data_IF_410831845293
#
_entry.id   IF_410831845293
#
_cell.length_a   1.000
_cell.length_b   1.000
_cell.length_c   1.000
_cell.angle_alpha   90.00
_cell.angle_beta   90.00
_cell.angle_gamma   90.00
#
_symmetry.space_group_name_H-M   'P 1'
#
loop_
_entity.id
_entity.type
_entity.pdbx_description
1 polymer ?
#
# COMPACT_ATOMS: atom_id res chain seq x y z
N UNK A 1 34.07 25.73 0.00
CA UNK A 1 32.94 24.44 0.39
C UNK A 1 31.83 24.40 0.04
N UNK A 2 30.84 23.39 -0.93
CA UNK A 2 29.67 23.27 -1.12
C UNK A 2 29.00 22.65 0.20
N UNK A 3 28.04 23.33 0.51
CA UNK A 3 27.34 22.27 1.79
C UNK A 3 26.62 20.71 0.92
N UNK A 4 26.56 20.08 1.30
CA UNK A 4 25.83 18.99 0.83
C UNK A 4 24.16 19.72 0.99
N UNK A 5 23.65 19.61 0.00
CA UNK A 5 22.01 19.35 -0.55
C UNK A 5 21.18 18.29 0.37
N UNK A 6 20.95 18.52 1.64
CA UNK A 6 20.46 17.25 2.20
C UNK A 6 18.77 17.33 1.23
N UNK A 7 19.05 16.12 0.90
CA UNK A 7 17.25 15.75 0.47
C UNK A 7 16.50 14.92 1.22
N UNK A 8 15.26 15.36 1.57
CA UNK A 8 14.57 14.92 2.30
C UNK A 8 13.30 13.55 1.27
N UNK A 9 12.98 12.78 2.12
CA UNK A 9 12.56 11.70 1.18
C UNK A 9 11.00 11.25 1.88
N UNK A 10 10.19 11.26 0.84
CA UNK A 10 8.71 12.02 1.96
C UNK A 10 7.34 10.92 1.87
N UNK A 11 7.80 10.48 0.83
CA UNK A 11 6.39 9.24 0.40
C UNK A 11 7.20 7.63 0.14
N UNK A 12 6.10 6.72 0.97
CA UNK A 12 7.25 5.65 1.16
C UNK A 12 6.41 4.21 0.96
N UNK A 13 6.86 2.97 0.02
CA UNK A 13 6.35 1.88 -0.50
C UNK A 13 6.81 0.70 -0.62
N UNK A 14 6.78 0.15 0.40
CA UNK A 14 7.11 -1.81 0.82
C UNK A 14 6.73 -2.49 -0.65
N UNK A 15 7.37 -3.25 -1.95
CA UNK A 15 7.27 -4.37 -2.28
C UNK A 15 8.20 -5.53 -1.86
N UNK A 16 7.00 -6.52 -1.62
CA UNK A 16 8.18 -7.84 -1.62
C UNK A 16 7.41 -9.30 -2.42
N UNK A 17 8.12 -9.39 -3.04
CA UNK A 17 8.11 -10.46 -4.29
C UNK A 17 8.92 -11.52 -4.19
N UNK A 18 8.87 -13.24 -4.76
CA UNK A 18 10.08 -14.25 -4.95
C UNK A 18 10.54 -13.78 -6.64
N UNK A 19 11.60 -14.47 -6.65
CA UNK A 19 12.14 -14.17 -8.30
C UNK A 19 12.96 -15.39 -7.97
N UNK A 20 12.38 -16.68 -8.59
CA UNK A 20 12.70 -17.93 -9.05
C UNK A 20 12.14 -18.23 -10.72
N UNK A 21 12.45 -19.35 -10.95
CA UNK A 21 11.68 -20.12 -12.18
C UNK A 21 10.90 -21.17 -12.11
N UNK A 22 9.71 -21.61 -12.72
CA UNK A 22 8.70 -22.69 -12.40
C UNK A 22 7.18 -22.20 -11.66
N UNK A 23 6.59 -22.85 -12.56
CA UNK A 23 5.27 -23.11 -12.49
C UNK A 23 5.23 -24.80 -11.54
N UNK A 24 4.40 -24.95 -10.82
CA UNK A 24 3.23 -26.01 -10.61
C UNK A 24 2.32 -25.83 -9.81
N UNK A 25 1.25 -26.67 -10.32
CA UNK A 25 -0.27 -26.81 -9.36
C UNK A 25 -0.31 -27.65 -8.26
N UNK A 26 -1.35 -28.04 -7.99
CA UNK A 26 -2.39 -28.29 -6.90
C UNK A 26 -1.43 -29.85 -6.94
N UNK A 27 -1.47 -30.56 -5.57
CA UNK A 27 -1.94 -32.05 -5.21
C UNK A 27 -0.80 -32.84 -4.85
N UNK A 28 -0.14 -33.79 -4.14
CA UNK A 28 -0.67 -34.62 -3.75
C UNK A 28 0.92 -35.32 -2.28
N UNK A 29 0.51 -35.95 -1.81
CA UNK A 29 1.40 -36.48 -0.44
C UNK A 29 2.57 -37.00 -0.64
N UNK A 30 3.63 -36.79 -0.18
CA UNK A 30 4.86 -37.69 0.64
C UNK A 30 6.03 -37.29 0.32
N UNK A 31 7.07 -37.82 0.95
CA UNK A 31 7.87 -36.64 1.71
C UNK A 31 9.69 -36.48 0.99
N UNK A 32 10.30 -36.30 0.18
CA UNK A 32 11.90 -36.56 0.22
C UNK A 32 12.41 -34.81 0.31
N UNK A 33 13.20 -35.53 1.27
CA UNK A 33 14.33 -34.15 1.68
C UNK A 33 15.33 -34.01 0.31
N UNK A 34 14.35 -32.86 -0.76
CA UNK A 34 16.05 -32.14 -1.52
C UNK A 34 15.54 -30.64 -1.25
N UNK A 35 16.29 -30.04 -0.36
CA UNK A 35 16.15 -28.74 0.35
C UNK A 35 16.75 -27.99 -1.25
N UNK A 36 15.44 -27.39 -2.34
CA UNK A 36 16.48 -26.39 -3.16
C UNK A 36 17.09 -25.16 -3.11
N UNK A 37 18.32 -24.98 -3.70
CA UNK A 37 18.61 -24.06 -3.45
C UNK A 37 18.25 -22.87 -3.72
N UNK A 38 18.16 -21.84 -2.63
CA UNK A 38 18.39 -20.36 -2.95
C UNK A 38 17.80 -19.25 -3.41
N UNK A 39 16.13 -19.58 -3.09
CA UNK A 39 15.05 -18.17 -3.42
C UNK A 39 15.60 -17.04 -3.62
N UNK A 40 16.56 -16.19 -4.19
CA UNK A 40 16.36 -14.86 -3.32
C UNK A 40 14.50 -13.87 -3.73
N UNK A 41 14.01 -13.64 -2.64
CA UNK A 41 13.10 -12.79 -2.42
C UNK A 41 13.64 -11.21 -2.42
N UNK A 42 13.28 -10.48 -3.03
CA UNK A 42 13.62 -8.91 -3.34
C UNK A 42 12.25 -8.20 -3.34
N UNK A 43 12.98 -7.01 -2.00
CA UNK A 43 12.00 -5.90 -1.78
C UNK A 43 12.37 -5.03 -2.53
N UNK A 44 11.17 -3.67 -2.90
CA UNK A 44 11.16 -2.65 -4.06
C UNK A 44 10.94 -1.47 -2.67
N UNK A 45 11.88 -0.40 -2.56
CA UNK A 45 11.60 0.14 -1.43
C UNK A 45 11.39 1.26 -1.97
N UNK A 46 10.07 2.04 -2.68
CA UNK A 46 9.73 3.47 -3.03
C UNK A 46 9.68 4.67 -2.22
N UNK A 47 9.89 5.68 -3.01
CA UNK A 47 9.82 6.81 -2.40
C UNK A 47 10.24 7.76 -3.14
N UNK A 48 9.23 9.63 -2.53
CA UNK A 48 9.79 10.27 -3.45
C UNK A 48 10.68 10.87 -2.77
N UNK A 49 11.44 11.62 -3.63
CA UNK A 49 12.80 12.19 -3.71
C UNK A 49 12.61 14.18 -3.92
N UNK A 50 12.43 14.47 -2.23
CA UNK A 50 12.26 15.96 -2.50
C UNK A 50 13.70 17.06 -1.83
N UNK A 51 13.81 18.16 -2.57
CA UNK A 51 14.38 19.36 -1.79
C UNK A 51 13.86 19.07 0.08
N UNK A 52 12.98 19.71 -0.05
CA UNK A 52 12.59 19.49 1.43
C UNK A 52 11.36 18.98 1.84
N UNK A 53 11.21 18.80 3.08
CA UNK A 53 10.05 18.18 3.62
C UNK A 53 8.58 18.71 3.33
N UNK A 54 8.86 19.78 2.45
CA UNK A 54 7.27 20.21 1.34
C UNK A 54 7.10 19.14 0.49
N UNK A 55 5.73 19.00 0.14
CA UNK A 55 4.80 18.38 -1.06
C UNK A 55 5.49 19.15 -2.27
N UNK A 56 5.66 19.94 -2.09
CA UNK A 56 5.89 21.30 -3.26
C UNK A 56 6.93 21.24 -4.36
N UNK A 57 8.10 20.67 -3.33
CA UNK A 57 9.15 20.53 -3.61
C UNK A 57 9.71 18.97 -4.22
N UNK A 58 8.68 18.12 -4.38
CA UNK A 58 9.04 17.06 -5.02
C UNK A 58 9.39 17.04 -6.46
N UNK A 59 10.49 16.33 -6.60
CA UNK A 59 11.32 15.85 -7.73
C UNK A 59 11.30 14.90 -9.03
N UNK A 60 10.79 13.61 -8.02
CA UNK A 60 11.06 12.33 -8.75
C UNK A 60 10.82 11.63 -7.78
N UNK A 61 10.99 9.78 -8.04
CA UNK A 61 10.34 8.81 -7.67
C UNK A 61 11.84 8.46 -7.36
N UNK A 62 12.33 7.65 -6.40
CA UNK A 62 13.09 6.73 -6.15
C UNK A 62 13.00 5.29 -5.88
N UNK A 63 14.31 4.54 -6.36
CA UNK A 63 13.75 3.26 -5.97
C UNK A 63 15.31 2.63 -5.17
N UNK A 64 15.32 1.63 -3.97
CA UNK A 64 16.04 0.98 -3.74
C UNK A 64 16.09 -0.28 -3.23
N UNK A 65 16.44 -1.29 -4.03
CA UNK A 65 16.23 -2.97 -4.73
C UNK A 65 16.76 -3.73 -2.77
N UNK A 66 16.48 -4.62 -2.16
CA UNK A 66 16.51 -4.89 -1.12
C UNK A 66 16.51 -6.65 -1.19
N UNK A 67 17.69 -7.39 -0.84
CA UNK A 67 17.31 -8.74 -1.38
C UNK A 67 17.92 -9.55 0.15
N UNK A 68 16.44 -10.20 0.46
CA UNK A 68 16.73 -11.46 1.32
C UNK A 68 17.09 -12.12 1.38
N UNK A 69 18.72 -12.13 2.89
CA UNK A 69 19.06 -13.13 2.64
C UNK A 69 19.72 -13.87 3.88
N UNK A 70 19.33 -15.17 4.35
CA UNK A 70 20.05 -15.35 6.06
C UNK A 70 18.60 -14.59 6.86
N UNK A 71 17.94 -13.91 6.71
CA UNK A 71 16.80 -13.12 7.77
C UNK A 71 17.02 -12.41 7.60
N UNK A 72 17.72 -11.20 6.74
CA UNK A 72 18.31 -9.96 6.73
C UNK A 72 18.19 -9.52 5.76
N UNK A 73 18.24 -8.16 5.47
CA UNK A 73 17.60 -7.53 3.80
C UNK A 73 19.05 -7.08 3.34
N UNK A 74 19.46 -6.95 2.20
CA UNK A 74 20.64 -6.60 1.99
C UNK A 74 20.40 -5.62 1.24
N UNK A 75 20.71 -3.98 0.62
CA UNK A 75 19.94 -3.01 0.21
C UNK A 75 21.07 -2.51 -1.13
N UNK A 76 20.42 -2.58 -2.61
CA UNK A 76 21.57 -2.09 -3.36
C UNK A 76 21.32 -0.59 -2.87
N UNK A 77 22.22 0.14 -3.88
CA UNK A 77 22.29 1.85 -3.67
C UNK A 77 21.18 2.69 -3.98
N UNK A 78 20.49 3.84 -4.12
CA UNK A 78 19.50 4.25 -4.36
C UNK A 78 19.64 4.46 -5.90
N UNK A 79 18.54 4.93 -6.31
CA UNK A 79 18.49 5.15 -7.53
C UNK A 79 17.42 5.91 -7.79
N UNK A 80 17.26 6.38 -9.27
CA UNK A 80 16.47 7.81 -9.42
C UNK A 80 15.55 7.14 -10.85
N UNK A 81 14.22 7.12 -10.85
CA UNK A 81 13.75 6.98 -11.65
C UNK A 81 12.96 7.77 -13.07
N UNK A 82 14.10 8.21 -13.48
CA UNK A 82 14.15 8.73 -14.59
C UNK A 82 12.87 8.49 -16.08
N UNK A 83 12.26 7.11 -15.80
CA UNK A 83 11.25 6.96 -16.87
C UNK A 83 9.88 7.28 -16.17
N UNK A 84 9.89 7.39 -15.01
CA UNK A 84 9.12 8.17 -13.80
C UNK A 84 8.86 9.56 -13.56
N UNK A 85 9.07 10.17 -14.69
CA UNK A 85 8.94 12.09 -15.18
C UNK A 85 8.17 12.26 -16.36
N UNK A 86 7.41 13.12 -15.77
CA UNK A 86 6.66 14.29 -17.29
C UNK A 86 6.84 15.13 -17.38
N UNK A 87 7.71 15.62 -18.25
CA UNK A 87 8.01 16.91 -18.66
C UNK A 87 7.25 18.08 -17.74
N UNK A 88 7.48 19.25 -17.43
CA UNK A 88 6.90 20.14 -16.61
C UNK A 88 6.20 20.05 -15.39
N UNK A 89 6.06 18.76 -15.25
CA UNK A 89 4.89 17.70 -13.76
C UNK A 89 6.60 17.62 -12.42
N UNK A 90 5.56 17.41 -11.91
CA UNK A 90 6.29 17.06 -10.19
C UNK A 90 5.41 15.35 -10.38
N UNK A 91 6.52 14.82 -10.40
CA UNK A 91 6.31 13.47 -9.70
C UNK A 91 6.05 13.15 -7.88
N UNK A 92 4.95 12.24 -7.88
CA UNK A 92 4.46 11.80 -6.35
C UNK A 92 3.45 10.96 -6.63
N UNK A 93 3.33 10.51 -5.25
CA UNK A 93 2.40 9.34 -4.81
C UNK A 93 3.35 8.14 -5.61
N UNK A 94 3.97 7.09 -5.58
CA UNK A 94 4.63 6.36 -6.10
C UNK A 94 3.41 5.10 -5.34
N UNK A 95 3.07 4.52 -6.48
CA UNK A 95 1.87 3.22 -6.12
C UNK A 95 2.42 1.63 -6.86
N UNK A 96 3.33 1.04 -6.25
CA UNK A 96 3.21 -0.64 -7.24
C UNK A 96 2.68 -1.52 -7.02
N UNK A 97 1.53 -1.93 -7.64
CA UNK A 97 1.12 -3.00 -8.10
C UNK A 97 2.03 -4.37 -8.71
N UNK A 98 2.00 -5.79 -7.66
CA UNK A 98 2.70 -6.58 -8.75
C UNK A 98 1.83 -7.73 -8.79
N UNK A 99 1.58 -7.33 -10.46
CA UNK A 99 0.89 -9.13 -11.12
C UNK A 99 2.07 -10.34 -10.81
N UNK A 100 1.54 -11.57 -10.05
CA UNK A 100 2.03 -12.34 -9.48
C UNK A 100 2.03 -13.56 -10.90
N UNK A 101 1.13 -13.49 -11.39
CA UNK A 101 1.25 -14.56 -12.74
C UNK A 101 1.57 -13.81 -14.43
N UNK A 102 1.62 -12.61 -14.32
CA UNK A 102 2.40 -12.11 -15.59
C UNK A 102 4.11 -11.89 -14.44
N UNK A 103 4.40 -11.53 -13.70
CA UNK A 103 5.38 -11.56 -13.22
C UNK A 103 5.62 -9.95 -13.26
N UNK A 104 5.14 -9.14 -13.53
CA UNK A 104 5.25 -7.78 -14.08
C UNK A 104 4.78 -6.67 -12.78
N UNK A 105 4.87 -6.12 -12.66
CA UNK A 105 4.90 -4.38 -11.50
C UNK A 105 4.15 -3.78 -12.17
N UNK A 106 3.86 -2.82 -11.87
CA UNK A 106 2.98 -1.67 -12.44
C UNK A 106 2.93 -0.56 -11.08
N UNK A 107 4.09 0.33 -11.45
CA UNK A 107 4.07 1.79 -10.71
C UNK A 107 3.35 2.70 -11.56
N UNK A 108 2.39 3.12 -10.57
CA UNK A 108 1.07 4.10 -10.37
C UNK A 108 2.15 5.43 -10.08
N UNK A 109 1.78 6.79 -10.44
CA UNK A 109 2.15 7.88 -9.76
C UNK A 109 1.19 9.03 -10.17
N UNK A 110 1.16 9.99 -9.54
CA UNK A 110 0.83 11.31 -9.75
C UNK A 110 1.91 12.42 -10.60
N UNK A 111 1.27 13.15 -11.74
CA UNK A 111 1.87 14.05 -12.49
C UNK A 111 1.12 15.25 -12.32
N UNK A 112 1.74 16.18 -11.04
CA UNK A 112 1.48 17.38 -10.28
C UNK A 112 1.49 18.62 -11.56
N UNK A 113 0.75 18.51 -12.19
CA UNK A 113 0.19 19.77 -13.14
C UNK A 113 -0.77 20.20 -13.31
N UNK A 114 -1.59 19.01 -14.03
CA UNK A 114 -3.06 18.29 -14.38
C UNK A 114 -3.49 17.44 -13.48
N UNK A 115 -2.61 16.80 -12.38
CA UNK A 115 -3.66 15.89 -11.53
C UNK A 115 -3.78 14.39 -12.64
N UNK A 116 -2.37 14.16 -13.13
CA UNK A 116 -2.43 13.27 -14.57
C UNK A 116 -2.16 11.59 -13.31
N UNK A 117 -2.84 11.07 -13.80
CA UNK A 117 -2.92 9.67 -13.40
C UNK A 117 -1.80 9.08 -14.13
N UNK A 118 -0.21 8.81 -14.35
CA UNK A 118 0.70 7.88 -14.72
C UNK A 118 1.05 6.32 -14.26
N UNK A 119 1.69 5.70 -15.29
CA UNK A 119 2.34 4.39 -14.83
C UNK A 119 3.29 3.93 -15.70
N UNK A 120 4.64 3.90 -15.40
CA UNK A 120 5.40 2.97 -15.49
C UNK A 120 5.70 1.05 -15.07
N UNK A 121 6.14 0.19 -15.62
CA UNK A 121 5.62 -1.31 -15.55
C UNK A 121 7.43 -1.45 -15.80
N UNK A 122 7.94 -2.51 -15.18
CA UNK A 122 9.13 -3.53 -14.80
C UNK A 122 8.65 -4.87 -14.82
N UNK A 123 9.36 -5.71 -15.84
CA UNK A 123 9.16 -6.94 -15.97
C UNK A 123 10.11 -8.07 -15.44
N UNK A 124 11.08 -7.38 -14.50
CA UNK A 124 12.66 -7.60 -14.32
C UNK A 124 13.14 -7.25 -13.13
N UNK A 125 12.02 -7.18 -12.13
CA UNK A 125 12.01 -7.38 -10.73
C UNK A 125 12.61 -5.82 -10.09
N UNK A 126 12.33 -5.16 -10.87
CA UNK A 126 12.64 -3.66 -10.60
C UNK A 126 13.85 -2.58 -11.11
N UNK A 127 14.50 -3.91 -11.84
CA UNK A 127 15.98 -3.27 -12.53
C UNK A 127 15.85 -2.38 -14.03
N UNK A 128 14.94 -2.52 -14.97
CA UNK A 128 14.61 -1.83 -15.68
C UNK A 128 12.88 -1.80 -15.61
N UNK A 129 12.70 -0.09 -16.32
CA UNK A 129 10.76 0.32 -16.17
C UNK A 129 10.74 0.55 -17.57
N UNK A 130 9.49 0.77 -17.77
CA UNK A 130 9.08 1.22 -19.28
C UNK A 130 9.10 2.43 -19.31
N UNK A 131 8.39 3.17 -20.81
CA UNK A 131 8.14 4.39 -20.87
C UNK A 131 6.82 4.68 -20.27
N UNK A 132 6.71 5.82 -19.55
CA UNK A 132 5.72 6.49 -18.84
C UNK A 132 4.80 6.60 -19.54
N UNK A 133 2.98 5.83 -19.56
CA UNK A 133 1.69 5.53 -19.76
C UNK A 133 0.86 6.70 -18.99
N UNK A 134 0.60 8.01 -19.59
CA UNK A 134 -0.26 8.71 -19.24
C UNK A 134 -1.69 7.96 -19.10
N UNK A 135 -2.34 7.45 -18.11
CA UNK A 135 -3.76 7.10 -18.07
C UNK A 135 -4.80 7.93 -17.95
N UNK A 136 -4.73 9.08 -17.82
CA UNK A 136 -6.13 10.02 -17.31
C UNK A 136 -6.92 9.54 -17.74
N UNK A 137 -7.14 10.00 -19.61
CA UNK A 137 -8.45 9.75 -20.31
C UNK A 137 -9.02 8.49 -20.30
N UNK A 138 -7.87 7.63 -20.40
CA UNK A 138 -8.31 6.48 -20.63
C UNK A 138 -9.09 5.41 -18.93
N UNK A 139 -8.68 5.82 -18.23
CA UNK A 139 -9.27 5.02 -17.15
C UNK A 139 -9.98 6.05 -16.18
N UNK A 140 -9.74 7.11 -16.17
CA UNK A 140 -10.57 8.22 -15.64
C UNK A 140 -11.74 8.95 -16.40
N UNK A 141 -11.05 9.39 -17.42
CA UNK A 141 -12.09 10.12 -18.81
C UNK A 141 -13.01 11.27 -17.85
N UNK A 142 -14.41 10.91 -18.18
CA UNK A 142 -15.54 12.09 -18.03
C UNK A 142 -16.10 11.33 -16.78
N UNK A 143 -15.84 10.31 -16.21
CA UNK A 143 -16.12 9.48 -15.21
C UNK A 143 -16.26 10.20 -14.01
N UNK A 144 -15.29 10.76 -13.89
CA UNK A 144 -15.19 12.22 -13.22
C UNK A 144 -15.22 13.32 -13.80
N UNK A 145 -16.34 13.72 -14.11
CA UNK A 145 -16.81 14.91 -14.97
C UNK A 145 -16.34 16.20 -14.69
N UNK A 146 -15.63 17.04 -13.67
CA UNK A 146 -15.54 17.88 -13.23
C UNK A 146 -13.95 18.57 -11.82
N UNK A 147 -13.62 17.10 -11.89
CA UNK A 147 -12.49 16.76 -10.49
C UNK A 147 -11.36 16.77 -11.09
N UNK A 148 -10.08 17.93 -10.68
CA UNK A 148 -8.74 17.50 -10.14
C UNK A 148 -8.63 16.05 -9.67
N UNK A 149 -7.96 15.41 -9.98
CA UNK A 149 -7.12 14.56 -9.01
C UNK A 149 -6.11 15.03 -8.61
N UNK A 150 -5.84 15.62 -7.99
CA UNK A 150 -4.76 15.89 -7.28
C UNK A 150 -4.70 14.94 -6.22
N UNK A 151 -3.36 14.45 -6.19
CA UNK A 151 -3.87 13.02 -4.39
C UNK A 151 -2.38 12.71 -5.11
N UNK A 152 -1.88 12.21 -4.15
CA UNK A 152 -0.84 10.89 -4.21
C UNK A 152 -1.78 9.73 -4.44
N UNK A 153 -0.96 8.68 -5.36
CA UNK A 153 -1.45 7.45 -5.69
C UNK A 153 -0.63 6.42 -5.08
N UNK A 154 -1.01 5.48 -3.86
CA UNK A 154 -0.24 4.20 -3.77
C UNK A 154 -1.11 3.15 -3.77
N UNK A 155 -0.59 1.77 -4.49
CA UNK A 155 -0.98 0.97 -4.37
C UNK A 155 -0.40 -0.23 -4.93
N UNK A 156 -0.39 -1.85 -3.31
CA UNK A 156 -0.28 -2.68 -4.25
C UNK A 156 -1.80 -3.57 -4.41
N UNK A 157 -1.77 -5.14 -4.48
CA UNK A 157 -2.94 -5.36 -5.39
C UNK A 157 -4.08 -5.33 -4.34
N UNK A 158 -4.67 -4.10 -5.28
CA UNK A 158 -5.42 -3.27 -4.85
C UNK A 158 -4.89 -1.96 -3.49
N UNK A 159 -4.72 -1.00 -4.17
CA UNK A 159 -4.31 0.05 -3.11
C UNK A 159 -5.10 1.58 -3.01
N UNK A 160 -4.24 2.70 -2.42
CA UNK A 160 -4.30 3.85 -2.27
C UNK A 160 -4.59 4.37 -3.73
N UNK A 161 -5.84 5.23 -3.96
CA UNK A 161 -6.44 5.65 -4.81
C UNK A 161 -7.64 6.87 -3.89
N UNK A 162 -7.42 8.27 -3.58
CA UNK A 162 -8.25 8.54 -3.78
C UNK A 162 -8.13 10.24 -4.62
N UNK A 163 -9.76 10.17 -5.26
CA UNK A 163 -9.84 11.23 -6.04
C UNK A 163 -10.75 12.36 -5.54
N UNK A 164 -10.53 13.92 -5.75
CA UNK A 164 -11.24 14.48 -5.73
C UNK A 164 -12.63 14.76 -6.45
N UNK A 165 -13.69 14.55 -5.27
CA UNK A 165 -14.97 14.83 -6.37
C UNK A 165 -15.12 16.41 -6.20
N UNK A 166 -14.47 17.51 -7.48
CA UNK A 166 -15.21 18.81 -7.49
C UNK A 166 -17.14 18.63 -7.65
N UNK A 167 -17.66 18.87 -6.37
CA UNK A 167 -18.88 18.91 -6.89
C UNK A 167 -19.15 20.29 -6.98
N UNK A 168 -19.58 20.44 -7.93
CA UNK A 168 -19.86 22.26 -8.79
C UNK A 168 -21.38 22.50 -8.14
N UNK A 169 -21.32 22.87 -6.64
CA UNK A 169 -22.95 23.29 -6.14
C UNK A 169 -23.26 25.15 -7.03
N UNK A 170 -23.65 24.56 -7.71
CA UNK A 170 -24.33 26.03 -8.68
C UNK A 170 -25.17 27.11 -7.54
N UNK A 171 -25.03 26.79 -6.32
CA UNK A 171 -25.99 27.57 -5.69
C UNK A 171 -25.29 29.31 -5.68
N UNK A 172 -26.07 30.42 -6.40
CA UNK A 172 -25.76 31.51 -6.31
C UNK A 172 -24.67 32.43 -6.29
N UNK A 173 -23.76 32.05 -6.54
CA UNK A 173 -22.95 33.03 -6.63
C UNK A 173 -21.46 32.80 -5.51
N UNK A 174 -21.35 31.50 -5.00
CA UNK A 174 -20.02 31.78 -4.15
C UNK A 174 -19.33 30.03 -4.22
N UNK A 175 -18.14 30.01 -4.23
CA UNK A 175 -17.19 29.32 -4.06
C UNK A 175 -17.34 27.56 -4.72
N UNK A 176 -16.26 27.28 -5.55
CA UNK A 176 -16.45 25.60 -5.69
C UNK A 176 -15.60 24.95 -4.37
N UNK A 177 -16.55 23.74 -3.85
CA UNK A 177 -15.77 23.29 -2.95
C UNK A 177 -15.54 21.62 -3.47
N UNK A 178 -14.11 21.06 -2.70
CA UNK A 178 -13.67 19.88 -3.46
C UNK A 178 -14.15 18.86 -2.21
N UNK A 179 -14.62 17.45 -2.45
CA UNK A 179 -14.67 16.84 -1.40
C UNK A 179 -13.54 15.67 -2.13
N UNK A 180 -12.70 15.03 -1.33
CA UNK A 180 -12.34 13.82 -1.30
C UNK A 180 -12.42 12.22 -1.44
N UNK A 181 -12.80 11.54 -2.36
CA UNK A 181 -13.23 10.49 -1.87
C UNK A 181 -12.22 9.31 -2.36
N UNK A 182 -11.82 8.20 -1.54
CA UNK A 182 -11.43 6.83 -1.93
C UNK A 182 -11.77 6.40 -2.78
N UNK A 183 -11.08 5.82 -4.04
CA UNK A 183 -11.31 4.87 -5.33
C UNK A 183 -10.65 3.61 -5.02
N UNK A 184 -10.68 2.64 -5.63
CA UNK A 184 -9.57 2.22 -6.39
C UNK A 184 -9.21 1.39 -7.85
N UNK A 185 -8.32 1.43 -8.39
CA UNK A 185 -8.32 1.10 -9.79
C UNK A 185 -7.72 -0.35 -9.95
N UNK A 186 -8.40 -0.99 -10.79
CA UNK A 186 -7.91 -2.54 -11.04
C UNK A 186 -8.07 -2.76 -12.61
N UNK A 187 -7.66 -4.29 -13.07
CA UNK A 187 -7.79 -4.50 -14.50
C UNK A 187 -7.84 -5.99 -14.08
N UNK A 188 -9.17 -7.11 -15.52
CA UNK A 188 -9.30 -8.09 -15.26
C UNK A 188 -8.33 -8.74 -16.37
N UNK A 189 -7.29 -8.53 -17.17
CA UNK A 189 -6.62 -8.52 -17.83
C UNK A 189 -4.73 -7.97 -18.09
N UNK A 190 -4.86 -8.68 -16.83
CA UNK A 190 -3.31 -8.19 -16.22
C UNK A 190 -2.94 -6.93 -16.79
N UNK A 191 -3.27 -5.67 -16.92
CA UNK A 191 -2.74 -4.73 -16.86
C UNK A 191 -2.79 -4.36 -17.89
N UNK A 192 -3.44 -4.97 -18.78
CA UNK A 192 -3.70 -4.65 -20.81
C UNK A 192 -4.52 -3.44 -20.74
N UNK A 193 -5.75 -3.19 -19.77
CA UNK A 193 -7.06 -2.31 -19.90
C UNK A 193 -6.58 -1.76 -18.43
N UNK A 194 -7.32 -0.85 -17.97
CA UNK A 194 -7.22 -0.46 -16.21
C UNK A 194 -8.73 0.49 -16.08
N UNK A 195 -9.49 0.02 -14.95
CA UNK A 195 -11.01 0.37 -14.85
C UNK A 195 -10.89 1.23 -13.29
N UNK A 196 -11.68 1.98 -13.08
CA UNK A 196 -11.81 2.39 -11.53
C UNK A 196 -13.44 2.31 -10.73
N UNK A 197 -13.43 2.10 -9.90
CA UNK A 197 -14.09 1.67 -8.92
C UNK A 197 -15.47 2.94 -8.50
N UNK A 198 -16.76 2.80 -8.15
CA UNK A 198 -17.18 3.63 -7.45
C UNK A 198 -16.61 4.57 -6.40
N UNK A 199 -16.67 5.59 -6.46
CA UNK A 199 -16.22 6.64 -5.01
C UNK A 199 -16.90 5.70 -3.61
N UNK A 200 -15.62 5.68 -2.36
CA UNK A 200 -16.45 5.72 -1.40
C UNK A 200 -17.78 6.64 -0.73
N UNK A 201 -18.63 6.82 -0.47
CA UNK A 201 -19.24 7.40 -0.67
C UNK A 201 -19.69 8.02 1.22
N UNK A 202 -20.85 8.91 1.26
CA UNK A 202 -20.98 9.37 2.54
C UNK A 202 -19.98 9.90 3.78
N UNK A 203 -18.95 9.42 3.58
CA UNK A 203 -17.31 10.21 4.31
C UNK A 203 -16.30 10.78 3.18
N UNK A 204 -15.92 11.83 3.55
CA UNK A 204 -14.72 12.43 3.23
C UNK A 204 -13.25 11.61 3.03
N UNK A 205 -13.25 10.90 2.35
CA UNK A 205 -11.60 9.99 2.17
C UNK A 205 -10.62 10.28 2.11
N UNK A 206 -9.10 9.80 2.11
CA UNK A 206 -7.83 10.27 1.78
C UNK A 206 -7.35 9.73 1.38
N UNK A 207 -5.82 8.77 1.39
CA UNK A 207 -5.04 7.78 1.57
C UNK A 207 -6.02 6.54 1.88
N UNK A 208 -5.85 5.25 1.58
CA UNK A 208 -6.38 4.16 1.69
C UNK A 208 -5.34 2.75 1.34
N UNK A 209 -5.67 1.89 2.00
CA UNK A 209 -5.11 0.71 1.99
C UNK A 209 -5.64 0.18 1.22
N UNK A 210 -5.68 -1.10 0.51
CA UNK A 210 -6.41 -2.08 0.51
C UNK A 210 -6.01 -3.68 0.60
N UNK A 211 -6.57 -4.39 0.94
CA UNK A 211 -6.06 -5.89 1.27
C UNK A 211 -7.54 -7.09 0.72
N UNK A 212 -7.09 -7.91 -0.51
CA UNK A 212 -8.20 -9.28 -0.15
C UNK A 212 -8.18 -10.54 1.02
N UNK A 213 -9.63 -10.79 1.21
CA UNK A 213 -9.99 -11.29 2.10
C UNK A 213 -10.67 -12.12 1.58
N UNK A 214 -10.78 -13.18 2.88
CA UNK A 214 -11.87 -14.40 2.02
C UNK A 214 -12.64 -14.21 3.04
N UNK A 215 -13.91 -14.53 2.35
CA UNK A 215 -15.67 -14.69 3.22
C UNK A 215 -15.38 -15.98 3.63
N UNK A 216 -16.48 -16.20 4.64
CA UNK A 216 -17.10 -17.81 5.68
C UNK A 216 -16.84 -18.86 4.18
N UNK A 217 -17.78 -18.37 3.18
CA UNK A 217 -18.35 -19.18 1.74
C UNK A 217 -17.18 -19.32 0.85
N UNK A 218 -15.92 -18.69 1.40
CA UNK A 218 -14.44 -19.13 0.68
C UNK A 218 -14.49 -18.42 -0.51
N UNK A 219 -14.97 -17.37 -1.00
CA UNK A 219 -15.24 -16.13 -2.04
C UNK A 219 -14.34 -14.92 -1.91
N UNK A 220 -13.57 -14.28 -2.29
CA UNK A 220 -12.99 -13.62 -2.50
C UNK A 220 -13.63 -11.99 -2.20
N UNK A 221 -13.28 -11.29 -1.36
CA UNK A 221 -13.69 -9.90 -0.97
C UNK A 221 -12.41 -9.32 -0.60
N UNK A 222 -12.70 -7.62 -1.40
CA UNK A 222 -12.01 -6.95 -0.99
C UNK A 222 -12.19 -5.96 0.42
N UNK A 223 -10.91 -5.55 0.89
CA UNK A 223 -11.10 -4.93 2.50
C UNK A 223 -10.26 -3.43 2.32
N UNK A 224 -10.89 -2.17 2.40
CA UNK A 224 -10.37 -0.70 2.42
C UNK A 224 -10.09 -0.23 3.41
N UNK A 225 -8.75 0.22 3.75
CA UNK A 225 -9.16 0.90 5.32
C UNK A 225 -8.21 2.52 4.68
N UNK A 226 -9.29 3.33 4.96
CA UNK A 226 -9.35 4.64 4.64
C UNK A 226 -9.25 6.17 5.58
N UNK A 227 -8.09 6.58 5.00
CA UNK A 227 -7.78 7.82 6.70
C UNK A 227 -9.17 8.57 5.73
N UNK A 228 -9.49 9.31 6.60
CA UNK A 228 -10.54 10.05 7.52
C UNK A 228 -10.19 11.52 8.27
N UNK A 229 -10.54 12.69 8.05
CA UNK A 229 -10.29 13.97 8.92
C UNK A 229 -11.42 13.69 9.87
N UNK A 230 -10.77 14.38 10.86
CA UNK A 230 -11.51 15.04 12.63
C UNK A 230 -12.57 13.60 13.21
N UNK A 231 -12.48 12.41 12.53
CA UNK A 231 -13.32 11.26 13.34
C UNK A 231 -12.37 10.79 14.76
N UNK A 232 -11.03 10.67 14.41
CA UNK A 232 -10.39 10.44 15.31
C UNK A 232 -10.14 8.69 15.44
N UNK A 233 -10.61 8.00 14.16
CA UNK A 233 -10.42 6.78 13.94
C UNK A 233 -10.69 6.53 12.58
N UNK A 234 -10.10 5.14 12.13
CA UNK A 234 -9.76 5.30 10.43
C UNK A 234 -11.25 4.72 9.82
N UNK A 235 -11.77 4.85 8.72
CA UNK A 235 -13.05 4.11 8.14
C UNK A 235 -12.64 3.02 7.28
N UNK A 236 -13.49 2.01 7.04
CA UNK A 236 -13.49 0.62 6.65
C UNK A 236 -14.67 0.50 5.78
N UNK A 237 -13.75 0.06 4.48
CA UNK A 237 -14.91 0.04 2.99
C UNK A 237 -14.93 -1.20 2.72
N UNK A 238 -15.94 -2.17 2.23
CA UNK A 238 -15.92 -3.43 1.67
C UNK A 238 -15.86 -3.51 -0.21
N UNK A 239 -15.82 -4.43 -0.54
CA UNK A 239 -15.93 -4.36 -2.31
C UNK A 239 -16.21 -5.38 -2.57
N UNK A 240 -17.33 -6.61 -2.39
CA UNK A 240 -17.99 -7.38 -2.93
C UNK A 240 -17.63 -8.16 -4.43
N UNK A 241 -17.63 -7.02 -5.33
CA UNK A 241 -17.94 -7.06 -6.85
C UNK A 241 -16.67 -6.37 -7.00
N UNK A 242 -15.78 -6.63 -8.16
CA UNK A 242 -15.11 -5.41 -8.86
C UNK A 242 -15.62 -4.18 -9.28
N UNK A 243 -15.09 -3.10 -9.21
CA UNK A 243 -15.23 -1.65 -9.06
C UNK A 243 -16.70 -1.21 -8.03
N UNK A 244 -17.93 -2.20 -7.05
CA UNK A 244 -18.53 -1.62 -6.18
C UNK A 244 -17.99 -1.64 -4.55
N UNK A 245 -18.65 -0.52 -4.14
CA UNK A 245 -17.98 -0.30 -2.89
C UNK A 245 -19.48 0.45 -2.09
N UNK A 246 -19.11 -0.43 -1.09
CA UNK A 246 -20.46 -0.43 0.05
C UNK A 246 -19.67 0.46 1.18
N UNK A 247 -20.87 1.15 2.18
CA UNK A 247 -20.98 2.74 2.71
C UNK A 247 -19.85 2.30 3.68
N UNK A 248 -18.53 3.28 3.88
CA UNK A 248 -18.02 3.31 5.00
C UNK A 248 -18.45 2.96 6.59
N UNK A 249 -17.51 1.89 7.11
CA UNK A 249 -17.96 2.19 8.87
C UNK A 249 -16.47 2.79 9.46
N UNK A 250 -17.05 3.28 10.67
CA UNK A 250 -15.62 3.17 11.42
C UNK A 250 -15.32 2.20 12.77
N UNK A 251 -13.97 2.03 12.09
CA UNK A 251 -13.02 0.94 12.74
C UNK A 251 -12.87 1.35 14.41
N UNK A 252 -13.97 0.84 15.14
CA UNK A 252 -13.57 1.33 16.63
C UNK A 252 -12.34 1.23 17.13
N UNK A 253 -11.69 0.15 16.94
CA UNK A 253 -9.96 0.07 17.27
C UNK A 253 -8.85 0.30 16.37
N UNK A 254 -8.76 1.11 15.39
CA UNK A 254 -8.35 1.63 14.83
C UNK A 254 -8.49 3.30 14.71
N UNK A 255 -7.54 3.94 15.48
CA UNK A 255 -7.25 4.61 15.67
C UNK A 255 -6.78 5.99 14.93
N UNK A 256 -7.05 7.27 14.53
CA UNK A 256 -6.39 8.42 13.96
C UNK A 256 -5.63 8.87 14.30
N UNK A 257 -4.82 9.91 13.87
CA UNK A 257 -3.71 10.91 14.22
C UNK A 257 -4.27 12.06 14.00
N UNK A 258 -4.28 13.22 15.44
CA UNK A 258 -4.54 14.22 15.33
C UNK A 258 -5.73 15.01 14.07
N UNK A 259 -5.86 15.91 13.65
CA UNK A 259 -6.66 16.87 12.65
C UNK A 259 -6.79 16.18 11.86
N UNK A 260 -5.91 16.04 10.98
CA UNK A 260 -4.99 15.85 9.31
C UNK A 260 -5.46 14.45 9.11
N UNK A 261 -5.32 13.40 10.22
CA UNK A 261 -4.83 11.57 10.13
C UNK A 261 -3.20 11.50 9.17
N UNK A 262 -3.21 10.45 9.25
CA UNK A 262 -2.13 10.11 8.94
C UNK A 262 -2.38 8.57 7.48
N UNK A 263 -1.35 8.36 6.78
CA UNK A 263 -1.45 7.19 6.20
C UNK A 263 -0.87 6.02 7.09
N UNK A 264 -1.51 5.18 6.96
CA UNK A 264 -1.44 3.62 7.19
C UNK A 264 -1.05 2.57 6.37
N UNK A 265 -0.67 1.16 6.52
CA UNK A 265 -1.03 0.62 5.55
C UNK A 265 -1.53 -0.93 5.58
N UNK A 266 -2.30 -1.55 5.64
CA UNK A 266 -3.10 -3.08 5.31
C UNK A 266 -2.11 -3.74 4.46
N UNK A 267 -2.40 -5.15 4.93
CA UNK A 267 -1.62 -6.40 4.02
C UNK A 267 -2.62 -8.08 4.44
N UNK A 268 -3.26 -8.46 3.55
CA UNK A 268 -3.40 -9.90 4.36
C UNK A 268 -2.24 -10.67 4.23
N UNK A 269 -2.58 -11.88 5.14
CA UNK A 269 -1.70 -13.11 4.88
C UNK A 269 -2.50 -14.16 5.35
N UNK A 270 -1.84 -15.39 5.12
CA UNK A 270 -2.75 -16.74 5.17
C UNK A 270 -2.87 -16.61 6.88
N UNK A 271 -3.98 -17.35 7.18
CA UNK A 271 -3.70 -18.22 8.88
C UNK A 271 -3.37 -19.17 8.92
N UNK A 272 -3.72 -19.85 9.97
CA UNK A 272 -3.60 -21.27 10.22
C UNK A 272 -4.72 -21.86 9.73
N UNK A 273 -4.38 -22.78 9.15
CA UNK A 273 -5.49 -23.72 8.84
C UNK A 273 -5.87 -24.71 9.91
N UNK A 274 -7.58 -24.59 9.54
CA UNK A 274 -8.09 -25.10 10.83
C UNK A 274 -7.79 -27.30 10.64
N UNK A 275 -7.80 -27.72 9.80
CA UNK A 275 -7.66 -29.02 9.45
C UNK A 275 -6.51 -29.41 7.84
N UNK A 276 -5.72 -30.17 8.28
CA UNK A 276 -4.46 -30.61 7.35
C UNK A 276 -4.89 -30.98 6.00
N UNK A 277 -6.41 -31.60 6.03
CA UNK A 277 -7.15 -32.31 5.14
C UNK A 277 -7.98 -31.27 4.00
N UNK A 278 -8.21 -30.00 4.65
CA UNK A 278 -8.94 -29.05 3.43
C UNK A 278 -8.03 -27.74 3.51
N UNK A 279 -6.83 -27.85 2.15
CA UNK A 279 -6.04 -26.98 1.82
C UNK A 279 -6.83 -25.88 1.10
N UNK A 280 -8.35 -26.10 0.39
CA UNK A 280 -9.00 -24.59 0.27
C UNK A 280 -9.52 -23.76 0.50
N UNK A 281 -9.39 -23.90 2.46
CA UNK A 281 -10.34 -22.79 3.23
C UNK A 281 -9.34 -22.16 3.83
N UNK A 282 -8.00 -21.77 3.49
CA UNK A 282 -7.16 -21.12 4.69
C UNK A 282 -7.64 -19.78 5.00
N UNK A 283 -8.02 -19.36 6.40
CA UNK A 283 -8.79 -17.98 6.38
C UNK A 283 -7.39 -17.02 5.97
N UNK A 284 -8.24 -15.89 5.60
CA UNK A 284 -7.00 -14.72 5.38
C UNK A 284 -7.36 -13.81 6.54
N UNK A 285 -5.62 -12.95 7.28
CA UNK A 285 -6.13 -12.24 8.22
C UNK A 285 -5.02 -10.85 7.46
N UNK A 286 -5.79 -10.05 8.56
CA UNK A 286 -4.83 -8.95 7.99
C UNK A 286 -4.08 -8.10 9.04
N UNK A 287 -3.10 -7.75 8.44
CA UNK A 287 -2.17 -6.57 9.78
C UNK A 287 -2.51 -5.56 9.15
N UNK A 288 -2.41 -4.44 10.27
CA UNK A 288 -2.07 -3.21 9.96
C UNK A 288 -1.05 -2.29 10.29
N UNK A 289 -0.38 -1.36 9.97
CA UNK A 289 0.72 -0.33 10.59
C UNK A 289 -0.28 0.94 10.66
N UNK A 290 -0.03 1.50 11.73
CA UNK A 290 -0.27 3.01 12.06
C UNK A 290 0.44 4.12 12.96
N UNK A 291 0.16 5.09 13.14
CA UNK A 291 0.92 5.81 14.23
C UNK A 291 -0.35 5.46 15.48
N UNK A 292 -0.15 5.26 16.73
CA UNK A 292 -1.65 4.82 18.04
C UNK A 292 -1.40 6.07 18.49
N UNK A 293 -0.88 6.73 18.87
CA UNK A 293 -1.29 8.34 19.57
C UNK A 293 -2.53 9.14 18.77
N UNK A 294 -3.84 9.39 19.66
CA UNK A 294 -4.42 10.31 18.91
C UNK A 294 -4.39 11.65 18.17
N UNK A 295 -3.32 12.11 19.08
CA UNK A 295 -3.12 13.52 18.46
C UNK A 295 -1.95 13.67 17.63
N UNK A 296 -0.90 13.31 18.08
CA UNK A 296 0.77 12.99 17.49
C UNK A 296 1.01 12.19 16.66
N UNK A 297 1.46 12.16 15.55
CA UNK A 297 2.31 11.37 14.40
C UNK A 297 3.86 10.68 15.67
N UNK A 298 2.78 9.52 16.40
CA UNK A 298 3.97 8.64 17.46
C UNK A 298 3.86 8.04 17.44
N UNK A 299 4.78 6.38 17.72
CA UNK A 299 5.05 5.16 17.71
C UNK A 299 3.32 4.54 17.04
N UNK A 300 4.76 3.90 16.08
CA UNK A 300 4.23 2.78 14.77
C UNK A 300 3.62 1.32 15.89
N UNK A 301 2.64 1.36 15.59
CA UNK A 301 2.01 -0.37 16.10
C UNK A 301 1.54 -0.93 14.90
N UNK A 302 1.95 -1.91 14.93
CA UNK A 302 0.95 -3.46 14.20
C UNK A 302 -0.42 -3.84 14.85
N UNK A 303 -1.25 -3.72 14.06
CA UNK A 303 -2.41 -4.49 14.87
C UNK A 303 -2.65 -5.57 13.68
N UNK A 304 -3.73 -6.50 14.12
CA UNK A 304 -4.06 -7.77 13.11
C UNK A 304 -5.46 -7.94 13.85
N UNK A 305 -5.91 -8.55 12.71
CA UNK A 305 -7.48 -8.74 12.62
C UNK A 305 -7.43 -10.29 12.65
N UNK A 306 -7.68 -10.78 13.02
CA UNK A 306 -8.78 -12.39 12.78
C UNK A 306 -10.17 -12.25 12.45
N UNK A 307 -10.50 -11.99 11.04
CA UNK A 307 -11.71 -11.89 10.71
C UNK A 307 -12.33 -13.58 10.50
N UNK A 308 -11.40 -14.86 10.95
CA UNK A 308 -12.12 -16.04 11.11
C UNK A 308 -12.14 -16.34 12.48
N UNK A 309 -12.08 -15.49 13.84
CA UNK A 309 -11.91 -15.83 14.95
C UNK A 309 -13.25 -15.85 15.53
N UNK A 310 -14.25 -16.43 16.48
CA UNK A 310 -15.42 -16.58 17.16
C UNK A 310 -15.42 -15.18 17.86
N UNK A 311 -14.04 -14.39 18.19
CA UNK A 311 -14.40 -12.76 18.32
C UNK A 311 -13.18 -11.87 17.58
N UNK A 312 -14.30 -11.54 16.13
CA UNK A 312 -13.76 -10.47 15.35
C UNK A 312 -13.10 -9.42 15.40
N UNK A 313 -12.19 -8.30 15.34
CA UNK A 313 -11.81 -7.34 15.79
C UNK A 313 -10.31 -7.21 15.44
N UNK A 314 -9.64 -5.99 15.42
CA UNK A 314 -8.42 -5.59 15.66
C UNK A 314 -7.45 -6.06 17.01
N UNK A 315 -7.05 -6.57 16.90
CA UNK A 315 -5.75 -6.90 18.59
C UNK A 315 -5.35 -4.96 18.96
N UNK A 316 -4.99 -4.83 20.19
CA UNK A 316 -4.06 -3.96 20.43
C UNK A 316 -2.96 -3.39 19.65
N UNK A 317 -2.87 -2.50 19.59
CA UNK A 317 -1.15 -2.31 18.89
C UNK A 317 -0.16 -3.38 19.51
N UNK A 318 0.92 -3.51 18.95
CA UNK A 318 1.85 -4.09 19.67
C UNK A 318 3.52 -3.16 18.88
N UNK A 319 3.69 -2.08 19.52
CA UNK A 319 4.75 -1.12 19.13
C UNK A 319 6.58 -1.39 18.00
N UNK A 320 6.54 -1.63 16.81
CA UNK A 320 7.37 -1.76 16.39
C UNK A 320 8.32 -0.36 16.22
N UNK A 321 8.18 0.53 16.13
CA UNK A 321 9.03 2.09 16.80
C UNK A 321 7.95 3.04 17.81
N UNK A 322 8.77 3.31 18.58
CA UNK A 322 9.01 4.10 19.68
C UNK A 322 9.10 5.61 19.29
N UNK A 323 8.65 6.95 19.44
CA UNK A 323 8.90 7.93 18.67
C UNK A 323 8.16 8.21 17.76
N UNK A 324 8.68 9.47 17.00
CA UNK A 324 7.80 10.36 15.74
C UNK A 324 7.90 8.71 14.83
N UNK A 325 7.05 9.01 13.98
CA UNK A 325 6.45 7.75 13.30
C UNK A 325 5.22 8.36 12.41
N UNK A 326 5.30 7.97 11.16
CA UNK A 326 4.32 8.49 10.38
C UNK A 326 4.03 7.70 8.89
N UNK A 327 3.85 7.91 7.99
CA UNK A 327 3.83 6.76 6.76
C UNK A 327 4.40 5.76 6.68
N UNK A 328 3.55 4.45 6.68
CA UNK A 328 4.21 3.03 7.04
C UNK A 328 3.40 2.48 5.53
N UNK A 329 4.21 1.53 5.19
CA UNK A 329 4.18 0.56 4.67
C UNK A 329 4.92 -1.17 4.12
N UNK A 330 3.44 -1.86 3.99
CA UNK A 330 3.67 -3.28 4.51
C UNK A 330 3.69 -4.41 3.68
N UNK A 331 4.75 -5.19 3.82
CA UNK A 331 4.92 -6.19 2.96
C UNK A 331 5.21 -7.67 3.02
N UNK A 332 4.44 -8.42 2.55
CA UNK A 332 3.79 -9.73 3.27
C UNK A 332 5.00 -10.90 2.93
N UNK A 333 5.93 -11.59 3.18
CA UNK A 333 7.02 -12.36 2.90
C UNK A 333 6.93 -13.82 3.39
N UNK A 334 5.97 -14.81 2.50
CA UNK A 334 5.99 -16.32 2.69
C UNK A 334 7.60 -16.44 3.27
N UNK A 335 7.68 -17.76 4.39
CA UNK A 335 8.98 -17.98 4.61
C UNK A 335 8.59 -19.98 3.98
N UNK A 336 9.81 -20.24 3.77
CA UNK A 336 10.33 -21.51 3.34
C UNK A 336 9.80 -22.30 4.71
N UNK A 337 9.40 -22.22 5.82
CA UNK A 337 9.26 -22.83 7.00
C UNK A 337 7.64 -23.26 7.18
N UNK A 338 7.11 -24.51 7.37
CA UNK A 338 6.30 -25.30 7.27
C UNK A 338 5.00 -24.79 8.54
N UNK A 339 6.02 -24.19 9.60
CA UNK A 339 5.44 -23.79 10.84
C UNK A 339 5.50 -22.22 10.86
N UNK A 340 6.03 -21.59 10.22
CA UNK A 340 6.05 -20.24 10.19
C UNK A 340 5.19 -18.99 9.14
N UNK A 341 4.60 -18.45 10.37
CA UNK A 341 3.17 -17.24 9.43
C UNK A 341 3.71 -16.45 8.63
N UNK A 342 4.71 -16.37 8.22
CA UNK A 342 6.07 -15.44 7.22
C UNK A 342 6.50 -14.61 7.76
N UNK A 343 6.86 -13.82 7.04
CA UNK A 343 7.72 -12.45 7.86
C UNK A 343 6.74 -10.98 7.04
N UNK A 344 7.11 -10.11 7.66
CA UNK A 344 6.70 -8.71 7.43
C UNK A 344 7.40 -7.63 7.24
N UNK A 345 7.71 -7.39 5.86
CA UNK A 345 8.67 -6.09 5.89
C UNK A 345 7.93 -4.91 6.39
N UNK A 346 8.59 -3.91 7.00
CA UNK A 346 7.64 -2.89 7.18
C UNK A 346 8.92 -1.25 6.55
N UNK A 347 8.25 -0.66 5.67
CA UNK A 347 8.62 0.42 5.52
C UNK A 347 8.36 1.50 6.26
N UNK A 348 8.44 2.52 6.96
CA UNK A 348 7.76 3.68 7.40
C UNK A 348 8.88 5.01 7.37
N UNK A 349 8.49 6.27 7.82
CA UNK A 349 8.79 7.46 8.37
C UNK A 349 8.93 7.61 9.82
N UNK A 350 10.40 7.93 10.19
CA UNK A 350 10.57 8.42 11.52
C UNK A 350 11.67 9.92 11.46
N UNK A 351 12.14 10.35 12.38
CA UNK A 351 12.80 10.81 13.14
C UNK A 351 13.42 11.42 14.47
N UNK A 352 14.69 11.77 14.43
CA UNK A 352 14.58 12.36 16.50
C UNK A 352 13.93 13.38 16.64
N UNK A 353 13.56 14.52 15.61
CA UNK A 353 13.01 15.13 16.12
C UNK A 353 11.43 15.57 15.24
N UNK A 354 11.40 15.08 13.78
CA UNK A 354 10.82 15.04 13.08
C UNK A 354 10.36 13.68 12.49
N UNK A 355 8.82 13.55 12.10
CA UNK A 355 8.94 11.88 11.05
C UNK A 355 9.07 12.08 9.82
N UNK A 356 9.79 12.64 9.41
CA UNK A 356 9.86 13.47 7.86
C UNK A 356 11.70 13.25 7.55
N UNK A 357 12.71 12.53 8.72
CA UNK A 357 13.78 13.01 8.50
C UNK A 357 14.22 11.31 7.94
N UNK A 358 14.01 10.62 7.88
CA UNK A 358 14.10 9.26 8.00
C UNK A 358 13.29 8.44 7.14
N UNK A 359 13.66 7.47 6.38
CA UNK A 359 13.00 6.37 6.10
C UNK A 359 13.46 4.88 6.32
N UNK A 360 13.21 4.17 7.09
CA UNK A 360 13.36 2.94 7.91
C UNK A 360 13.02 1.60 7.72
N UNK A 361 13.29 0.64 7.63
CA UNK A 361 13.00 -0.77 7.10
C UNK A 361 12.81 -1.41 8.24
N UNK A 362 11.91 -2.11 8.84
CA UNK A 362 12.20 -3.51 9.77
C UNK A 362 11.62 -4.64 9.12
N UNK A 363 12.19 -5.61 9.14
CA UNK A 363 11.66 -7.01 9.16
C UNK A 363 11.03 -7.90 10.74
N UNK A 364 9.87 -8.08 10.61
CA UNK A 364 9.42 -9.01 11.91
C UNK A 364 8.72 -9.76 12.07
N UNK A 365 8.94 -11.02 12.17
CA UNK A 365 7.63 -12.51 11.86
C UNK A 365 6.91 -12.93 13.41
N UNK A 366 6.99 -12.11 14.56
CA UNK A 366 6.27 -12.47 15.87
C UNK A 366 5.12 -11.34 15.51
N UNK A 367 3.82 -11.56 15.75
CA UNK A 367 2.63 -10.82 15.91
C UNK A 367 2.43 -11.45 17.57
N UNK A 368 2.85 -11.30 18.58
CA UNK A 368 3.12 -12.15 19.94
C UNK A 368 1.75 -11.98 20.54
N UNK A 369 1.35 -13.29 20.69
CA UNK A 369 0.28 -13.32 21.62
C UNK A 369 -0.66 -13.51 21.53
N UNK A 370 -1.33 -14.01 20.69
CA UNK A 370 -2.69 -14.85 21.02
C UNK A 370 -2.89 -16.14 21.98
N UNK A 371 -2.95 -15.34 23.27
CA UNK A 371 -3.08 -16.10 24.38
C UNK A 371 -3.95 -15.10 25.32
#
# INVERSE_FOLDING_TARGET
ERMPTSHTIDVLIILAFDIEPYHIFKTSQSPSQNILQNESKTFLAMAEKRKSSNDVDALGLVLRRGHLQNQAVQWDDVVELETALLLGCRTMGPCPVYDRDQRVMFLFFTCIENARLCMVKSSDAGVTWSELVDLTNDVIGDKISTGHIAGKWATHAVGQGYAYLIQQSHCMGKSTYTHPHSLYLYSEDHGQTWLVSELVSELQTLECEAAEITRPDASPQLYLNTRIKKQGLRAEVVSLEPGSLHKPTLAQELVETGYNGCQGSVVSFPGPSPSPTHSNNQPFWLVFTHPTDKKDRVDLGVCVNLLSHPTPGWSKPWLINRGTSAYSDLAYVATCRADDMGAFGCLFKRGDSNYWEQIVFCLFTKLHSYH
#
